data_IF_509094257670
#
_entry.id   IF_509094257670
#
_cell.length_a   1.000
_cell.length_b   1.000
_cell.length_c   1.000
_cell.angle_alpha   90.00
_cell.angle_beta   90.00
_cell.angle_gamma   90.00
#
_symmetry.space_group_name_H-M   'P 1'
#
loop_
_entity.id
_entity.type
_entity.pdbx_description
1 polymer ?
#
# COMPACT_ATOMS: atom_id res chain seq x y z
N UNK A 1 -1.97 40.21 -43.35
CA UNK A 1 -2.26 38.62 -43.50
C UNK A 1 -0.70 38.32 -42.84
N UNK A 2 -0.87 38.03 -41.05
CA UNK A 2 0.42 37.75 -40.19
C UNK A 2 -0.23 36.56 -39.52
N UNK A 3 0.71 35.19 -40.12
CA UNK A 3 0.48 34.02 -39.68
C UNK A 3 1.32 33.31 -38.67
N UNK A 4 0.60 33.72 -37.43
CA UNK A 4 1.00 33.19 -35.90
C UNK A 4 1.88 31.64 -36.29
N UNK A 5 3.06 32.26 -35.75
CA UNK A 5 3.55 30.49 -35.97
C UNK A 5 3.64 29.83 -34.37
N UNK A 6 3.62 28.81 -34.28
CA UNK A 6 2.86 27.83 -33.36
C UNK A 6 4.46 27.19 -32.41
N UNK A 7 3.83 27.58 -31.38
CA UNK A 7 4.93 27.37 -30.22
C UNK A 7 5.67 25.95 -30.24
N UNK A 8 7.43 25.54 -30.82
CA UNK A 8 7.78 24.95 -30.38
C UNK A 8 7.24 23.71 -29.16
N UNK A 9 7.63 22.25 -29.74
CA UNK A 9 7.32 21.12 -28.88
C UNK A 9 8.81 20.88 -27.88
N UNK A 10 9.01 20.28 -26.76
CA UNK A 10 10.17 20.23 -26.51
C UNK A 10 10.78 19.22 -27.24
N UNK A 11 12.58 19.16 -27.35
CA UNK A 11 12.91 18.40 -27.99
C UNK A 11 12.40 16.57 -27.60
N UNK A 12 12.29 15.91 -29.05
CA UNK A 12 12.29 14.42 -28.29
C UNK A 12 13.86 13.47 -27.84
N UNK A 13 14.10 14.01 -26.89
CA UNK A 13 15.55 13.08 -26.87
C UNK A 13 15.65 11.61 -27.61
N UNK A 14 16.08 11.98 -28.64
CA UNK A 14 16.47 10.38 -29.17
C UNK A 14 16.91 9.67 -28.17
N UNK A 15 16.55 9.12 -27.44
CA UNK A 15 17.33 7.64 -26.55
C UNK A 15 18.07 7.12 -27.35
N UNK A 16 19.51 7.27 -26.67
CA UNK A 16 20.90 6.59 -27.04
C UNK A 16 20.68 4.85 -27.07
N UNK A 17 21.11 4.41 -28.45
CA UNK A 17 20.99 2.98 -28.46
C UNK A 17 21.21 2.36 -27.02
N UNK A 18 20.53 1.63 -26.62
CA UNK A 18 20.41 0.73 -25.41
C UNK A 18 21.06 -0.28 -25.62
N UNK A 19 22.84 -0.55 -25.93
CA UNK A 19 23.48 -1.49 -26.20
C UNK A 19 23.02 -2.91 -25.93
N UNK A 20 22.71 -4.46 -26.39
CA UNK A 20 22.40 -5.27 -25.56
C UNK A 20 22.54 -5.43 -24.17
N UNK A 21 21.01 -5.17 -23.50
CA UNK A 21 21.29 -5.16 -21.99
C UNK A 21 21.54 -6.75 -21.82
N UNK A 22 22.40 -7.20 -20.77
CA UNK A 22 23.28 -7.88 -20.40
C UNK A 22 22.47 -8.70 -19.47
N UNK A 23 21.56 -9.89 -20.32
CA UNK A 23 20.60 -10.40 -19.66
C UNK A 23 20.53 -10.64 -17.84
N UNK A 24 19.90 -9.41 -17.10
CA UNK A 24 20.33 -9.58 -15.90
C UNK A 24 19.62 -10.76 -15.11
N UNK A 25 20.12 -11.66 -14.15
CA UNK A 25 19.65 -12.62 -13.14
C UNK A 25 18.17 -12.39 -13.27
N UNK A 26 17.85 -13.46 -13.48
CA UNK A 26 16.00 -13.41 -13.56
C UNK A 26 15.47 -14.46 -12.77
N UNK A 27 14.65 -14.18 -11.85
CA UNK A 27 13.65 -15.04 -11.09
C UNK A 27 12.06 -14.73 -11.94
N UNK A 28 11.66 -16.19 -12.01
CA UNK A 28 9.85 -16.36 -12.94
C UNK A 28 9.59 -17.20 -12.04
N UNK A 29 7.87 -16.06 -11.33
CA UNK A 29 7.20 -16.83 -10.14
C UNK A 29 5.76 -17.39 -11.06
N UNK A 30 6.01 -18.86 -11.28
CA UNK A 30 4.98 -19.66 -12.02
C UNK A 30 3.57 -19.01 -11.64
N UNK A 31 2.53 -18.68 -12.34
CA UNK A 31 1.23 -17.71 -12.13
C UNK A 31 -0.19 -19.03 -12.09
N UNK A 32 0.62 -20.13 -12.51
CA UNK A 32 -0.44 -21.24 -12.73
C UNK A 32 -1.76 -20.96 -11.64
N UNK A 33 -2.37 -21.76 -12.24
CA UNK A 33 -4.03 -21.65 -11.16
C UNK A 33 -3.22 -22.70 -9.93
N UNK A 34 -2.98 -23.48 -10.15
CA UNK A 34 -2.77 -24.16 -8.94
C UNK A 34 -1.28 -23.38 -7.70
N UNK A 35 -0.44 -22.72 -8.59
CA UNK A 35 0.70 -22.38 -7.71
C UNK A 35 -0.05 -21.06 -7.25
N UNK A 36 -0.79 -19.86 -8.05
CA UNK A 36 -1.66 -18.92 -7.39
C UNK A 36 -2.70 -19.48 -6.40
N UNK A 37 -3.10 -20.49 -5.91
CA UNK A 37 -3.85 -21.13 -5.08
C UNK A 37 -2.78 -21.46 -4.07
N UNK A 38 -1.79 -21.36 -3.92
CA UNK A 38 -0.70 -21.33 -2.95
C UNK A 38 -0.08 -20.49 -2.63
N UNK A 39 -0.53 -19.17 -3.02
CA UNK A 39 0.08 -17.61 -3.34
C UNK A 39 1.21 -16.87 -4.41
N UNK A 40 1.31 -18.30 -5.29
CA UNK A 40 2.38 -17.55 -6.07
C UNK A 40 2.72 -15.66 -6.29
N UNK A 41 1.50 -15.73 -6.26
CA UNK A 41 1.08 -13.94 -6.58
C UNK A 41 1.58 -12.99 -5.71
N UNK A 42 1.54 -13.34 -4.26
CA UNK A 42 1.98 -13.00 -3.06
C UNK A 42 3.30 -12.87 -3.15
N UNK A 43 4.23 -14.19 -3.23
CA UNK A 43 5.30 -14.62 -3.65
C UNK A 43 6.23 -13.60 -4.06
N UNK A 44 5.63 -13.71 -5.74
CA UNK A 44 5.76 -12.72 -6.89
C UNK A 44 6.32 -11.00 -6.21
N UNK A 45 5.23 -10.98 -5.48
CA UNK A 45 5.65 -9.48 -4.98
C UNK A 45 6.41 -9.70 -3.37
N UNK A 46 6.73 -10.16 -3.02
CA UNK A 46 7.87 -10.37 -1.84
C UNK A 46 9.13 -10.43 -2.82
N UNK A 47 9.35 -11.05 -3.96
CA UNK A 47 11.03 -11.09 -4.40
C UNK A 47 10.44 -9.62 -5.19
N UNK A 48 9.64 -8.97 -5.63
CA UNK A 48 9.84 -8.05 -6.44
C UNK A 48 10.46 -6.78 -5.35
N UNK A 49 9.75 -7.12 -3.83
CA UNK A 49 10.53 -6.00 -3.43
C UNK A 49 11.92 -6.21 -3.01
N UNK A 50 12.54 -7.31 -2.57
CA UNK A 50 13.85 -7.48 -2.38
C UNK A 50 14.31 -7.66 -3.54
N UNK A 51 14.34 -7.69 -4.54
CA UNK A 51 15.06 -7.35 -5.41
C UNK A 51 14.91 -5.87 -6.29
N UNK A 52 13.78 -4.89 -6.00
CA UNK A 52 13.74 -3.65 -6.25
C UNK A 52 15.17 -2.67 -6.21
N UNK A 53 15.97 -2.72 -7.47
CA UNK A 53 17.11 -2.12 -7.27
C UNK A 53 18.91 -2.92 -7.46
N UNK A 54 18.30 -4.26 -7.12
CA UNK A 54 19.40 -4.56 -7.86
C UNK A 54 19.64 -5.34 -9.45
N UNK A 55 20.64 -6.18 -9.55
CA UNK A 55 20.71 -6.73 -10.77
C UNK A 55 19.71 -8.15 -11.26
N UNK A 56 19.25 -8.06 -10.43
CA UNK A 56 18.22 -9.50 -10.26
C UNK A 56 16.42 -9.08 -10.74
N UNK A 57 16.05 -9.19 -12.08
CA UNK A 57 14.29 -9.32 -11.85
C UNK A 57 13.37 -10.71 -11.71
N UNK A 58 12.52 -9.66 -10.93
CA UNK A 58 11.20 -11.07 -10.70
C UNK A 58 10.23 -10.74 -11.82
N UNK A 59 9.79 -11.76 -12.17
CA UNK A 59 8.66 -11.68 -13.43
C UNK A 59 8.25 -12.97 -13.12
N UNK A 60 6.66 -12.88 -13.50
CA UNK A 60 5.58 -13.72 -13.34
C UNK A 60 5.78 -14.24 -14.61
N UNK A 61 5.78 -15.62 -14.85
CA UNK A 61 5.77 -16.69 -15.97
C UNK A 61 4.52 -17.59 -15.86
N UNK A 62 3.80 -18.05 -17.08
CA UNK A 62 3.24 -19.08 -17.30
C UNK A 62 3.58 -20.68 -15.90
N UNK A 63 2.28 -21.41 -16.82
CA UNK A 63 3.03 -22.82 -15.81
C UNK A 63 4.65 -23.33 -15.95
N UNK A 64 5.37 -24.12 -15.42
CA UNK A 64 6.32 -24.39 -15.31
C UNK A 64 6.19 -25.99 -15.35
N UNK A 65 5.24 -27.14 -15.60
CA UNK A 65 4.99 -28.22 -15.78
C UNK A 65 5.32 -28.94 -14.59
N UNK A 66 5.22 -28.41 -13.60
CA UNK A 66 5.27 -28.64 -12.57
C UNK A 66 4.33 -28.27 -11.23
N UNK A 67 2.79 -28.77 -11.85
CA UNK A 67 1.55 -28.33 -10.98
C UNK A 67 1.81 -29.73 -9.97
N UNK A 68 0.95 -29.33 -8.65
CA UNK A 68 1.04 -29.84 -7.64
C UNK A 68 2.29 -29.89 -6.48
N UNK A 69 3.53 -29.60 -6.80
CA UNK A 69 4.47 -29.00 -6.32
C UNK A 69 5.02 -27.21 -5.81
N UNK A 70 4.04 -26.39 -6.64
CA UNK A 70 3.96 -25.02 -6.30
C UNK A 70 3.90 -24.65 -4.73
N UNK A 71 4.42 -23.04 -4.61
CA UNK A 71 4.68 -22.35 -5.37
C UNK A 71 5.84 -22.76 -6.10
N UNK A 72 6.10 -22.94 -7.51
CA UNK A 72 7.18 -22.83 -8.13
C UNK A 72 8.02 -21.99 -8.39
N UNK A 73 9.31 -21.98 -8.68
CA UNK A 73 10.03 -20.73 -9.07
C UNK A 73 11.11 -21.18 -9.96
N UNK A 74 11.76 -20.39 -11.49
CA UNK A 74 12.60 -20.49 -12.22
C UNK A 74 13.63 -19.99 -11.91
N UNK A 75 15.01 -20.04 -12.31
CA UNK A 75 15.47 -19.34 -12.14
C UNK A 75 16.55 -19.20 -13.49
N UNK A 76 16.65 -18.02 -13.89
CA UNK A 76 17.33 -17.69 -15.36
C UNK A 76 18.75 -17.46 -15.01
N UNK A 77 19.99 -17.83 -15.38
CA UNK A 77 20.88 -16.96 -15.28
C UNK A 77 21.97 -17.09 -16.38
N UNK A 78 22.38 -15.92 -17.38
CA UNK A 78 22.99 -15.99 -18.79
C UNK A 78 24.46 -17.13 -18.99
N UNK A 79 23.85 -17.53 -19.72
CA UNK A 79 24.93 -19.29 -19.66
C UNK A 79 24.53 -20.47 -18.90
N UNK A 80 23.78 -20.56 -18.34
CA UNK A 80 23.71 -21.43 -16.99
C UNK A 80 22.10 -22.24 -17.29
N UNK A 81 21.68 -23.37 -17.94
CA UNK A 81 20.36 -23.76 -18.24
C UNK A 81 19.63 -23.73 -16.70
N UNK A 82 18.28 -23.31 -17.16
CA UNK A 82 17.03 -22.87 -16.58
C UNK A 82 17.06 -23.88 -15.01
N UNK A 83 17.08 -23.53 -14.24
CA UNK A 83 16.71 -24.33 -12.68
C UNK A 83 15.43 -23.72 -11.53
N UNK A 84 14.47 -24.94 -11.62
CA UNK A 84 13.44 -24.88 -11.51
C UNK A 84 13.43 -25.30 -9.68
N UNK A 85 12.83 -24.35 -8.92
CA UNK A 85 13.02 -24.39 -7.14
C UNK A 85 11.34 -24.76 -6.69
N UNK A 86 10.84 -25.96 -6.52
CA UNK A 86 9.93 -26.21 -5.39
C UNK A 86 9.55 -25.65 -4.54
N UNK A 87 8.25 -25.84 -4.31
CA UNK A 87 7.70 -25.41 -2.62
C UNK A 87 8.33 -24.23 -1.73
N UNK A 88 8.41 -22.90 -2.91
CA UNK A 88 9.08 -21.57 -2.16
C UNK A 88 8.19 -21.05 -1.62
N UNK A 89 8.11 -21.80 -0.37
CA UNK A 89 7.35 -21.50 0.69
C UNK A 89 8.03 -21.01 1.90
N UNK A 90 7.72 -19.76 2.83
CA UNK A 90 8.44 -19.63 3.79
C UNK A 90 9.39 -18.05 2.66
N UNK A 91 9.54 -17.29 3.88
CA UNK A 91 10.50 -15.69 4.05
C UNK A 91 12.57 -16.41 3.75
N UNK A 92 12.65 -17.41 4.35
CA UNK A 92 13.78 -18.09 4.68
C UNK A 92 14.41 -18.85 3.10
N UNK A 93 13.33 -19.45 2.75
CA UNK A 93 13.43 -20.10 1.34
C UNK A 93 13.71 -18.99 -0.17
N UNK A 94 12.87 -17.77 0.25
CA UNK A 94 13.24 -16.62 -0.41
C UNK A 94 14.26 -16.43 -0.44
N UNK A 95 15.24 -15.93 0.55
CA UNK A 95 16.01 -15.37 1.03
C UNK A 95 17.51 -16.19 0.76
N UNK A 96 17.64 -17.48 1.11
CA UNK A 96 18.23 -18.78 0.41
C UNK A 96 18.42 -18.61 -0.76
N UNK A 97 17.37 -18.51 -1.49
CA UNK A 97 17.51 -18.45 -3.23
C UNK A 97 17.98 -17.69 -3.60
N UNK A 98 17.50 -15.79 -3.52
CA UNK A 98 17.87 -15.53 -3.87
C UNK A 98 19.85 -14.52 -3.64
N UNK A 99 20.20 -15.31 -1.98
CA UNK A 99 21.44 -15.38 -1.74
C UNK A 99 22.30 -16.03 -2.54
N UNK A 100 21.86 -17.22 -2.33
CA UNK A 100 22.58 -18.86 -2.88
C UNK A 100 22.81 -19.00 -4.39
N UNK A 101 21.31 -18.84 -5.36
CA UNK A 101 21.03 -19.48 -6.89
C UNK A 101 21.74 -17.89 -7.14
N UNK A 102 20.84 -16.61 -6.76
CA UNK A 102 21.36 -15.59 -7.94
C UNK A 102 22.51 -14.77 -7.35
N UNK A 103 23.01 -14.52 -5.83
CA UNK A 103 24.36 -13.66 -5.61
C UNK A 103 23.76 -12.65 -5.14
N UNK A 104 22.24 -11.88 -4.70
CA UNK A 104 21.80 -11.21 -4.46
C UNK A 104 22.44 -10.41 -3.11
N UNK A 105 22.85 -9.68 -2.75
CA UNK A 105 23.02 -9.04 -1.65
C UNK A 105 22.05 -8.22 -1.23
N UNK A 106 21.10 -8.78 0.09
CA UNK A 106 19.82 -8.11 0.74
C UNK A 106 20.71 -7.61 1.86
N UNK A 107 20.35 -6.31 2.41
CA UNK A 107 20.79 -5.11 3.34
C UNK A 107 20.36 -5.74 4.29
N UNK A 108 20.52 -5.78 5.57
CA UNK A 108 20.22 -6.82 6.94
C UNK A 108 18.57 -5.89 6.91
N UNK A 109 18.94 -4.74 7.11
CA UNK A 109 17.16 -4.07 7.63
C UNK A 109 16.13 -3.93 6.14
N UNK A 110 16.47 -4.14 4.72
CA UNK A 110 15.74 -4.94 3.51
C UNK A 110 15.23 -5.91 3.87
N UNK A 111 15.78 -6.97 4.51
CA UNK A 111 15.59 -8.36 4.97
C UNK A 111 14.47 -8.23 5.81
N UNK A 112 15.05 -7.62 7.24
CA UNK A 112 14.24 -7.68 8.39
C UNK A 112 12.62 -7.15 8.07
N UNK A 113 12.44 -5.91 6.98
CA UNK A 113 11.52 -4.97 6.50
C UNK A 113 10.98 -6.59 5.12
N UNK A 114 11.55 -6.64 4.70
CA UNK A 114 11.24 -8.21 3.71
C UNK A 114 10.07 -8.86 4.13
N UNK A 115 10.97 -9.60 5.88
CA UNK A 115 9.84 -10.74 6.30
C UNK A 115 8.93 -10.23 6.71
N UNK A 116 8.99 -8.95 7.60
CA UNK A 116 7.48 -7.94 8.21
C UNK A 116 6.58 -7.94 7.24
N UNK A 117 6.58 -7.47 5.37
CA UNK A 117 6.03 -7.37 4.80
C UNK A 117 5.36 -9.07 4.17
N UNK A 118 6.06 -9.56 4.14
CA UNK A 118 5.79 -11.21 3.61
C UNK A 118 5.11 -11.78 5.21
N UNK A 119 4.88 -11.46 6.07
CA UNK A 119 4.28 -12.10 7.26
C UNK A 119 2.59 -11.30 7.26
N UNK A 120 3.04 -9.70 6.72
CA UNK A 120 1.71 -9.17 6.58
C UNK A 120 0.95 -9.46 5.55
N UNK A 121 0.99 -9.84 4.50
CA UNK A 121 0.40 -10.08 3.42
C UNK A 121 -0.38 -11.40 3.32
N UNK A 122 0.55 -12.37 4.70
CA UNK A 122 -0.06 -13.46 4.82
C UNK A 122 -0.99 -13.41 6.03
N UNK A 123 -0.95 -12.70 7.04
CA UNK A 123 -1.99 -12.80 8.18
C UNK A 123 -3.46 -12.51 7.55
N UNK A 124 -4.25 -12.95 8.93
CA UNK A 124 -5.76 -13.44 8.78
C UNK A 124 -6.33 -12.38 8.47
N UNK A 125 -6.32 -11.41 9.69
CA UNK A 125 -7.29 -10.01 10.24
C UNK A 125 -6.74 -8.80 9.45
N UNK A 126 -7.51 -7.83 9.40
CA UNK A 126 -6.22 -6.66 9.16
C UNK A 126 -5.55 -6.14 10.19
N UNK A 127 -6.13 -6.24 11.49
CA UNK A 127 -5.92 -5.99 12.65
C UNK A 127 -4.20 -6.40 12.93
N UNK A 128 -4.22 -7.93 12.50
CA UNK A 128 -2.92 -8.06 12.54
C UNK A 128 -1.95 -7.77 11.28
N UNK A 129 -2.45 -7.15 10.46
CA UNK A 129 -1.33 -7.08 9.38
C UNK A 129 -1.08 -5.43 9.70
N UNK A 130 -1.89 -5.09 10.11
CA UNK A 130 -1.26 -3.59 10.82
C UNK A 130 -0.78 -3.75 11.95
N UNK A 131 -0.50 -4.45 12.71
CA UNK A 131 0.21 -4.66 14.25
C UNK A 131 1.49 -5.16 13.25
N UNK A 132 1.74 -5.65 12.60
CA UNK A 132 2.85 -6.15 11.47
C UNK A 132 3.90 -4.66 11.22
N UNK A 133 2.75 -4.06 10.21
CA UNK A 133 3.43 -2.81 9.37
C UNK A 133 3.76 -1.82 10.31
N UNK A 134 3.20 -1.67 11.61
CA UNK A 134 3.39 -1.07 12.43
C UNK A 134 4.90 -1.13 13.22
N UNK A 135 4.85 -2.44 13.29
CA UNK A 135 5.93 -3.07 13.42
C UNK A 135 7.47 -2.33 13.14
N UNK A 136 7.19 -2.59 11.40
CA UNK A 136 7.93 -2.14 10.77
C UNK A 136 8.44 -0.64 10.37
N UNK A 137 7.02 0.27 10.71
CA UNK A 137 7.74 1.33 10.89
C UNK A 137 8.09 2.02 11.98
N UNK A 138 8.18 0.97 12.75
CA UNK A 138 8.60 1.77 14.30
C UNK A 138 10.12 1.11 14.52
N UNK A 139 11.02 -0.08 13.60
CA UNK A 139 12.05 -0.64 12.66
C UNK A 139 12.60 0.71 12.03
N UNK A 140 12.12 1.67 11.13
CA UNK A 140 12.44 2.95 10.45
C UNK A 140 12.61 3.74 11.44
N UNK A 141 12.35 4.06 12.93
CA UNK A 141 12.17 5.23 13.68
C UNK A 141 10.57 6.02 13.69
N UNK A 142 9.54 4.87 13.13
CA UNK A 142 8.20 5.91 13.20
C UNK A 142 8.44 6.10 11.94
N UNK A 143 6.70 6.26 11.56
CA UNK A 143 6.29 6.81 10.16
C UNK A 143 6.98 8.31 9.33
N UNK A 144 7.13 9.09 10.30
CA UNK A 144 7.49 10.51 9.83
C UNK A 144 9.18 10.16 9.91
N UNK A 145 9.93 9.44 10.26
CA UNK A 145 11.15 9.47 10.31
C UNK A 145 11.60 8.68 9.25
N UNK A 146 10.78 7.31 8.94
CA UNK A 146 10.83 6.57 7.74
C UNK A 146 11.15 7.63 6.66
N UNK A 147 10.08 8.17 6.03
CA UNK A 147 9.41 8.75 5.16
C UNK A 147 10.74 9.74 4.72
N UNK A 148 11.78 10.26 5.96
CA UNK A 148 12.78 10.59 5.70
C UNK A 148 14.22 10.33 4.97
N UNK A 149 14.47 9.49 6.16
CA UNK A 149 15.55 8.39 6.12
C UNK A 149 15.56 7.28 5.25
N UNK A 150 14.04 6.21 4.88
CA UNK A 150 14.36 5.90 3.38
C UNK A 150 12.78 5.75 3.03
N UNK A 151 13.00 6.79 2.27
CA UNK A 151 11.33 7.02 1.33
C UNK A 151 10.43 5.96 0.79
N UNK A 152 11.67 5.06 0.14
CA UNK A 152 11.49 3.99 -0.91
C UNK A 152 10.87 3.08 -0.20
N UNK A 153 11.33 2.35 0.98
CA UNK A 153 10.99 1.67 1.80
C UNK A 153 9.39 1.86 2.77
N UNK A 154 9.26 2.93 2.78
CA UNK A 154 8.47 3.82 3.15
C UNK A 154 7.22 3.61 2.43
N UNK A 155 7.11 4.30 1.25
CA UNK A 155 6.69 3.95 0.21
C UNK A 155 6.29 2.35 0.13
N UNK A 156 6.65 1.59 -0.23
CA UNK A 156 6.32 0.29 -0.46
C UNK A 156 5.48 -0.25 0.91
N UNK A 157 5.98 0.10 2.05
CA UNK A 157 5.73 -0.24 3.64
C UNK A 157 3.83 0.42 3.20
N UNK A 158 3.81 1.87 2.69
CA UNK A 158 2.58 2.44 2.81
C UNK A 158 1.77 1.60 1.46
N UNK A 159 2.20 1.57 0.38
CA UNK A 159 1.35 0.66 -0.23
C UNK A 159 0.73 -0.63 -0.16
N UNK A 160 1.47 -1.74 0.85
CA UNK A 160 1.33 -2.90 1.01
C UNK A 160 -0.33 -2.65 2.42
N UNK A 161 0.19 -1.59 3.69
CA UNK A 161 -1.18 -0.70 4.12
C UNK A 161 -2.38 -0.06 3.15
N UNK A 162 -1.98 0.05 2.46
CA UNK A 162 -3.05 0.90 1.61
C UNK A 162 -3.69 0.15 0.84
N UNK A 163 -3.39 -1.43 0.37
CA UNK A 163 -3.80 -2.75 -0.30
C UNK A 163 -5.00 -2.87 0.58
N UNK A 164 -4.34 -3.33 2.11
CA UNK A 164 -5.20 -3.91 3.30
C UNK A 164 -6.60 -2.97 3.45
N UNK A 165 -5.99 -1.48 3.02
CA UNK A 165 -7.52 -0.52 3.67
C UNK A 165 -8.33 -0.92 1.91
N UNK A 166 -7.74 -1.36 1.89
CA UNK A 166 -9.32 -1.31 -0.03
C UNK A 166 -10.41 -1.31 0.24
N UNK A 167 -10.67 -2.28 0.65
CA UNK A 167 -12.38 -2.83 1.00
C UNK A 167 -12.98 -2.49 2.24
N UNK A 168 -12.32 -1.70 3.25
CA UNK A 168 -12.74 -1.65 4.65
C UNK A 168 -12.54 0.01 5.16
N UNK A 169 -11.50 0.57 4.61
CA UNK A 169 -11.63 2.38 4.35
C UNK A 169 -11.08 2.94 2.91
N UNK A 170 -11.97 2.78 2.17
CA UNK A 170 -10.78 3.36 0.88
C UNK A 170 -10.22 4.88 1.04
N UNK A 171 -10.66 5.56 2.12
CA UNK A 171 -10.04 7.05 2.19
C UNK A 171 -9.39 6.65 3.17
N UNK A 172 -9.00 5.99 4.07
CA UNK A 172 -7.12 5.31 4.61
C UNK A 172 -6.14 4.92 3.42
N UNK A 173 -6.92 4.16 2.20
CA UNK A 173 -6.02 3.63 0.98
C UNK A 173 -5.36 4.76 0.70
N UNK A 174 -6.60 5.44 0.06
CA UNK A 174 -6.27 7.02 -0.78
C UNK A 174 -4.85 7.87 -0.31
N UNK A 175 -4.95 7.71 1.09
CA UNK A 175 -4.40 8.67 1.88
C UNK A 175 -2.46 8.26 1.80
N UNK A 176 -2.85 6.73 2.06
CA UNK A 176 -1.68 6.13 2.20
C UNK A 176 -0.86 5.83 0.54
N UNK A 177 -1.61 5.66 -0.35
CA UNK A 177 -0.98 5.65 -1.41
C UNK A 177 -0.90 6.71 -2.26
N UNK A 178 -1.38 7.93 -1.99
CA UNK A 178 -0.96 9.18 -2.10
C UNK A 178 0.43 9.46 -1.46
N UNK A 179 0.68 9.61 -0.19
CA UNK A 179 1.92 9.63 0.47
C UNK A 179 2.86 8.50 -0.27
N UNK A 180 2.92 7.16 -0.21
CA UNK A 180 3.32 6.42 -1.35
C UNK A 180 4.11 6.73 -3.24
N UNK A 181 3.29 7.56 -3.69
CA UNK A 181 3.67 8.56 -4.24
C UNK A 181 4.36 9.65 -4.40
N UNK A 182 4.20 10.18 -3.37
CA UNK A 182 5.09 11.67 -3.30
C UNK A 182 6.35 11.05 -2.75
N UNK A 183 6.65 10.04 -2.26
CA UNK A 183 7.96 9.90 -1.54
C UNK A 183 9.13 8.43 -2.44
N UNK A 184 8.17 8.04 -3.34
CA UNK A 184 8.99 7.22 -4.59
C UNK A 184 8.19 7.27 -5.75
N UNK A 185 7.79 8.55 -6.51
CA UNK A 185 7.33 8.48 -7.70
C UNK A 185 7.45 8.17 -9.23
N UNK A 186 8.39 7.22 -9.01
CA UNK A 186 9.24 6.28 -9.77
C UNK A 186 8.31 4.70 -9.75
N UNK A 187 7.82 4.44 -8.16
CA UNK A 187 6.86 3.27 -7.92
C UNK A 187 5.31 2.98 -8.19
N UNK A 188 5.69 2.86 -9.27
CA UNK A 188 4.15 2.62 -10.36
C UNK A 188 2.92 1.82 -9.36
N UNK A 189 3.53 0.94 -8.10
CA UNK A 189 2.37 0.23 -7.82
C UNK A 189 1.64 0.93 -6.76
N UNK A 190 2.53 2.15 -6.44
CA UNK A 190 2.00 3.23 -5.39
C UNK A 190 0.38 3.88 -6.16
N UNK A 191 0.76 4.09 -7.72
CA UNK A 191 0.21 4.48 -8.45
C UNK A 191 -1.37 4.04 -8.72
N UNK A 192 -0.99 2.34 -8.63
CA UNK A 192 -2.27 1.27 -9.17
C UNK A 192 -3.03 1.72 -7.51
N UNK A 193 -2.00 1.15 -6.60
CA UNK A 193 -3.53 0.91 -5.36
C UNK A 193 -4.17 2.60 -5.62
N UNK A 194 -3.47 3.76 -5.40
CA UNK A 194 -4.56 4.66 -5.44
C UNK A 194 -5.26 4.59 -6.51
N UNK A 195 -4.98 4.51 -8.22
CA UNK A 195 -6.35 4.15 -8.82
C UNK A 195 -7.23 3.39 -8.20
N UNK A 196 -6.70 2.17 -7.70
CA UNK A 196 -7.64 0.97 -7.34
C UNK A 196 -8.46 1.63 -6.01
N UNK A 197 -7.99 2.41 -5.21
CA UNK A 197 -8.69 3.18 -3.85
C UNK A 197 -9.31 4.69 -4.28
N UNK A 198 -9.40 5.20 -5.20
CA UNK A 198 -10.03 5.75 -5.81
C UNK A 198 -11.59 5.19 -6.76
N UNK A 199 -11.47 4.24 -7.15
CA UNK A 199 -12.07 3.31 -7.77
C UNK A 199 -13.26 2.61 -6.74
N UNK A 200 -12.63 2.59 -5.22
CA UNK A 200 -13.73 2.18 -4.41
C UNK A 200 -14.41 2.98 -3.93
N UNK A 201 -13.84 4.44 -3.99
CA UNK A 201 -14.58 5.46 -3.58
C UNK A 201 -15.89 5.98 -4.89
N UNK A 202 -15.96 5.42 -6.15
CA UNK A 202 -16.60 5.98 -7.13
C UNK A 202 -15.71 7.17 -7.75
N UNK A 203 -14.57 7.62 -7.93
CA UNK A 203 -14.35 8.62 -8.15
C UNK A 203 -13.70 8.19 -9.26
N UNK A 204 -14.12 7.75 -10.23
CA UNK A 204 -13.71 7.00 -11.99
C UNK A 204 -12.61 8.55 -12.61
N UNK A 205 -13.03 9.28 -12.62
CA UNK A 205 -11.86 10.25 -13.30
C UNK A 205 -10.40 10.82 -12.38
N UNK A 206 -10.57 10.59 -11.29
CA UNK A 206 -8.85 10.25 -10.52
C UNK A 206 -8.30 9.48 -10.46
N UNK A 207 -9.13 7.96 -10.66
CA UNK A 207 -8.75 6.49 -10.69
C UNK A 207 -8.14 6.30 -12.05
N UNK A 208 -9.02 7.05 -12.94
CA UNK A 208 -8.31 6.93 -14.21
C UNK A 208 -7.18 7.90 -14.44
N UNK A 209 -7.00 9.23 -14.11
CA UNK A 209 -5.46 9.72 -13.97
C UNK A 209 -4.25 8.86 -12.99
N UNK A 210 -4.67 8.58 -11.69
CA UNK A 210 -3.95 7.75 -11.29
C UNK A 210 -3.58 6.16 -12.03
N UNK A 211 -3.99 5.63 -13.03
CA UNK A 211 -4.16 4.53 -14.12
C UNK A 211 -2.85 4.88 -15.22
N UNK A 212 -3.12 6.50 -15.75
CA UNK A 212 -2.36 7.14 -16.62
C UNK A 212 -0.84 6.76 -16.21
N UNK A 213 -0.92 7.17 -14.86
CA UNK A 213 0.27 7.89 -14.22
C UNK A 213 1.02 6.55 -13.85
N UNK A 214 0.35 5.52 -13.78
CA UNK A 214 1.43 4.35 -13.19
C UNK A 214 1.84 3.72 -14.91
N UNK A 215 0.99 3.71 -15.90
CA UNK A 215 1.67 3.38 -17.26
C UNK A 215 2.67 4.12 -17.74
N UNK A 216 2.66 5.83 -17.18
CA UNK A 216 3.72 6.85 -17.87
C UNK A 216 4.74 5.86 -17.00
N UNK A 217 4.90 5.57 -15.97
CA UNK A 217 5.82 5.31 -14.97
C UNK A 217 6.52 3.65 -15.37
N UNK A 218 5.97 2.95 -16.51
CA UNK A 218 6.29 1.66 -17.15
C UNK A 218 5.53 0.44 -16.97
N UNK A 219 4.49 1.15 -16.24
CA UNK A 219 3.66 -0.40 -15.63
C UNK A 219 2.77 -0.70 -16.63
N UNK A 220 3.03 -1.70 -17.15
CA UNK A 220 2.40 -2.08 -18.84
C UNK A 220 1.15 -3.01 -18.28
N UNK A 221 0.93 -3.70 -17.24
CA UNK A 221 -0.25 -4.64 -17.06
C UNK A 221 -1.07 -4.80 -16.22
N UNK A 222 -0.45 -4.31 -15.26
CA UNK A 222 -1.94 -3.60 -13.84
C UNK A 222 -2.62 -2.28 -14.44
N UNK A 223 -1.85 -1.14 -14.69
CA UNK A 223 -1.99 -0.15 -15.02
C UNK A 223 -2.83 0.16 -16.39
N UNK A 224 -2.47 -0.74 -17.07
CA UNK A 224 -3.31 -0.54 -18.54
C UNK A 224 -4.45 -1.20 -18.35
N UNK A 225 -4.65 -2.49 -17.77
CA UNK A 225 -5.47 -3.00 -16.85
C UNK A 225 -6.72 -2.01 -16.10
N UNK A 226 -6.73 -1.56 -15.74
CA UNK A 226 -7.21 -0.34 -14.80
C UNK A 226 -7.91 0.23 -15.56
N UNK A 227 -6.64 1.13 -16.31
CA UNK A 227 -6.82 1.99 -17.31
C UNK A 227 -8.16 2.33 -18.46
N UNK A 228 -7.86 1.34 -18.69
CA UNK A 228 -9.11 1.06 -19.57
C UNK A 228 -10.77 0.80 -18.87
N UNK A 229 -10.60 0.29 -17.46
CA UNK A 229 -11.59 -0.27 -17.20
C UNK A 229 -12.35 1.16 -16.58
N UNK A 230 -11.25 2.06 -16.22
CA UNK A 230 -11.32 3.27 -15.81
C UNK A 230 -12.07 4.53 -16.99
N UNK A 231 -11.72 4.32 -17.92
CA UNK A 231 -12.09 5.14 -19.14
C UNK A 231 -13.32 4.66 -19.42
N UNK A 232 -14.24 3.58 -19.58
CA UNK A 232 -15.41 3.00 -19.59
C UNK A 232 -16.20 3.60 -18.60
N UNK A 233 -16.34 3.29 -17.32
CA UNK A 233 -16.74 4.22 -16.43
C UNK A 233 -17.05 5.44 -16.48
N UNK A 234 -16.13 6.09 -17.01
CA UNK A 234 -16.34 7.51 -16.93
C UNK A 234 -17.01 7.86 -17.99
N UNK A 235 -16.51 6.92 -18.82
CA UNK A 235 -17.58 7.22 -20.23
C UNK A 235 -19.03 7.23 -19.84
N UNK A 236 -19.45 5.67 -19.23
CA UNK A 236 -20.73 5.95 -18.64
C UNK A 236 -21.49 6.64 -17.36
N UNK A 237 -20.26 7.63 -16.80
CA UNK A 237 -20.81 8.50 -16.13
C UNK A 237 -21.12 9.67 -16.77
N UNK A 238 -20.40 10.18 -17.54
CA UNK A 238 -20.70 11.17 -18.91
C UNK A 238 -22.05 10.81 -19.35
N UNK A 239 -22.04 9.70 -20.32
CA UNK A 239 -23.47 9.82 -21.18
C UNK A 239 -24.57 9.64 -20.29
N UNK A 240 -24.67 9.41 -18.85
CA UNK A 240 -25.45 9.19 -17.40
C UNK A 240 -26.18 10.31 -17.27
N UNK A 241 -25.04 11.22 -17.30
CA UNK A 241 -25.06 12.71 -16.78
C UNK A 241 -25.47 13.60 -17.93
N UNK A 242 -25.65 13.43 -19.42
CA UNK A 242 -25.26 14.02 -20.41
C UNK A 242 -27.27 13.33 -20.69
N UNK A 243 -27.77 11.97 -20.23
CA UNK A 243 -29.13 11.77 -20.28
C UNK A 243 -29.87 12.58 -19.24
N UNK A 244 -29.36 13.01 -18.30
CA UNK A 244 -30.18 13.33 -16.90
C UNK A 244 -30.62 15.04 -17.75
N UNK A 245 -32.41 15.11 -18.11
CA UNK A 245 -32.81 16.14 -18.48
C UNK A 245 -32.28 17.31 -18.18
N UNK A 246 -32.19 18.22 -18.55
CA UNK A 246 -32.00 19.75 -17.88
C UNK A 246 -33.39 19.61 -17.05
N UNK A 247 -33.45 19.08 -16.13
CA UNK A 247 -34.93 19.94 -15.07
C UNK A 247 -34.54 20.73 -14.56
N UNK A 248 -35.41 22.29 -15.27
CA UNK A 248 -34.95 23.41 -15.31
C UNK A 248 -34.65 24.31 -13.87
N UNK A 249 -34.33 25.15 -14.25
CA UNK A 249 -33.02 26.01 -12.97
C UNK A 249 -34.45 26.47 -11.64
N UNK A 250 -35.28 25.94 -11.46
CA UNK A 250 -36.27 25.46 -10.46
C UNK A 250 -35.55 24.01 -9.37
N UNK A 251 -34.80 23.37 -10.06
CA UNK A 251 -34.08 22.99 -8.99
C UNK A 251 -32.76 23.03 -7.70
N UNK A 252 -32.47 24.35 -8.57
CA UNK A 252 -30.69 25.02 -8.30
C UNK A 252 -31.09 25.05 -6.42
N UNK A 253 -32.39 25.63 -6.12
CA UNK A 253 -33.05 25.77 -4.48
C UNK A 253 -33.00 25.01 -4.21
N UNK A 254 -33.74 23.24 -4.14
CA UNK A 254 -33.15 22.38 -3.76
C UNK A 254 -31.81 21.77 -3.07
N UNK A 255 -31.16 21.91 -3.70
CA UNK A 255 -29.36 21.54 -3.55
C UNK A 255 -28.64 22.50 -2.67
N UNK A 256 -28.93 23.66 -2.84
CA UNK A 256 -28.56 24.20 -1.76
C UNK A 256 -29.23 24.28 -0.28
N UNK A 257 -30.31 23.80 -0.15
CA UNK A 257 -31.22 23.49 1.09
C UNK A 257 -30.85 21.89 1.78
N UNK A 258 -30.51 21.36 0.85
CA UNK A 258 -29.93 20.18 1.30
C UNK A 258 -28.01 19.48 1.26
N UNK A 259 -27.64 20.90 0.75
CA UNK A 259 -26.21 20.86 1.05
C UNK A 259 -25.72 21.58 2.39
N UNK A 260 -26.70 22.68 2.95
CA UNK A 260 -27.09 23.20 4.28
C UNK A 260 -27.72 22.33 5.05
N UNK A 261 -28.16 21.08 4.85
CA UNK A 261 -28.62 20.43 5.71
C UNK A 261 -27.85 19.17 6.28
N UNK A 262 -26.89 18.76 5.22
CA UNK A 262 -25.73 18.00 5.42
C UNK A 262 -24.65 19.01 5.97
N UNK A 263 -24.50 20.42 5.71
CA UNK A 263 -23.22 20.50 6.49
C UNK A 263 -23.75 20.85 8.09
N UNK A 264 -24.82 20.78 8.63
CA UNK A 264 -25.70 21.39 9.71
C UNK A 264 -25.46 19.83 9.92
N UNK A 265 -26.13 19.11 9.54
CA UNK A 265 -25.84 17.80 10.34
C UNK A 265 -24.46 17.21 10.60
N UNK A 266 -23.58 17.48 9.65
CA UNK A 266 -22.22 16.95 9.59
C UNK A 266 -21.23 18.04 11.32
N UNK A 267 -21.64 19.28 11.22
CA UNK A 267 -21.58 20.10 12.25
C UNK A 267 -21.93 19.57 14.13
N UNK A 268 -23.16 19.11 13.73
CA UNK A 268 -23.56 18.49 15.07
C UNK A 268 -23.18 17.31 15.21
N UNK A 269 -22.56 16.56 14.49
CA UNK A 269 -21.84 14.99 14.68
C UNK A 269 -20.59 15.45 15.31
N UNK A 270 -19.96 16.28 14.57
CA UNK A 270 -18.68 16.75 15.17
C UNK A 270 -18.55 17.37 16.86
N UNK A 271 -19.69 17.94 17.03
CA UNK A 271 -20.26 18.48 18.08
C UNK A 271 -20.77 17.32 19.31
N UNK A 272 -21.53 16.20 18.56
CA UNK A 272 -21.17 15.16 19.71
C UNK A 272 -20.14 14.11 19.60
N UNK A 273 -19.29 14.07 18.52
CA UNK A 273 -18.07 13.44 18.57
C UNK A 273 -16.59 14.16 19.77
N UNK A 274 -16.67 15.51 19.99
CA UNK A 274 -15.96 16.47 20.61
C UNK A 274 -16.47 16.09 22.08
N UNK A 275 -17.10 15.87 22.71
CA UNK A 275 -18.50 15.80 23.73
C UNK A 275 -18.51 14.28 24.15
N UNK A 276 -18.15 13.51 23.68
CA UNK A 276 -18.28 12.29 24.07
C UNK A 276 -16.54 11.97 24.60
N UNK A 277 -15.70 12.79 23.39
CA UNK A 277 -14.15 12.56 23.99
C UNK A 277 -13.96 13.24 25.23
N UNK A 278 -14.52 14.30 25.56
CA UNK A 278 -14.93 15.40 26.82
C UNK A 278 -14.89 13.95 28.15
N UNK A 279 -16.12 13.71 27.92
CA UNK A 279 -17.16 12.58 28.94
C UNK A 279 -15.68 11.69 29.13
N UNK A 280 -15.16 10.97 27.95
CA UNK A 280 -14.13 9.96 28.01
C UNK A 280 -13.10 10.46 28.63
N UNK A 281 -12.38 11.39 28.56
CA UNK A 281 -11.23 12.50 29.46
C UNK A 281 -11.86 12.43 30.87
N UNK A 282 -12.36 13.22 30.75
CA UNK A 282 -13.15 12.64 32.51
C UNK A 282 -13.25 11.83 33.30
N UNK A 283 -13.30 10.70 32.19
CA UNK A 283 -14.28 9.30 33.46
C UNK A 283 -12.78 8.87 33.52
N UNK A 284 -11.91 9.10 32.44
CA UNK A 284 -10.30 8.50 32.69
C UNK A 284 -9.65 8.82 33.38
N UNK A 285 -9.59 10.29 34.02
CA UNK A 285 -9.03 11.19 35.01
C UNK A 285 -9.60 11.11 36.56
N UNK A 286 -11.27 10.90 36.80
CA UNK A 286 -11.36 10.41 37.95
C UNK A 286 -11.25 8.81 38.21
N UNK A 287 -11.26 7.67 37.08
CA UNK A 287 -10.15 6.53 37.69
C UNK A 287 -9.26 6.71 38.38
N UNK A 288 -8.04 7.33 37.50
CA UNK A 288 -6.02 7.67 37.60
C UNK A 288 -6.91 8.69 39.11
N UNK A 289 -7.46 9.04 39.35
CA UNK A 289 -7.19 9.69 40.87
C UNK A 289 -7.89 8.80 41.92
N UNK A 290 -8.45 7.94 41.46
CA UNK A 290 -9.30 6.85 42.61
C UNK A 290 -7.99 5.56 42.86
N UNK A 291 -7.61 5.41 41.47
CA UNK A 291 -6.45 4.45 41.64
C UNK A 291 -4.83 5.03 43.04
N UNK A 292 -4.78 6.78 42.25
CA UNK A 292 -4.22 6.81 43.44
C UNK A 292 -4.19 7.45 45.12
N UNK A 293 -5.74 6.97 45.11
CA UNK A 293 -6.04 7.78 46.10
C UNK A 293 -6.14 6.02 47.35
N UNK A 294 -6.41 4.74 46.40
CA UNK A 294 -6.22 3.77 47.02
C UNK A 294 -4.87 3.43 46.95
N UNK A 295 -3.64 3.65 45.97
CA UNK A 295 -2.74 3.59 46.37
C UNK A 295 -1.75 3.71 47.40
N UNK A 296 -2.27 5.40 47.32
CA UNK A 296 -1.65 6.51 49.14
C UNK A 296 -2.49 5.91 50.25
N UNK A 297 -3.43 4.81 50.27
CA UNK A 297 -4.04 4.32 51.79
C UNK A 297 -3.01 3.10 51.56
N UNK A 298 -3.09 2.07 51.05
CA UNK A 298 -2.00 0.96 51.12
C UNK A 298 -1.15 1.76 51.33
N UNK A 299 -0.18 2.38 50.75
CA UNK A 299 0.98 2.68 51.47
C UNK A 299 1.37 3.43 53.01
N UNK A 300 0.14 3.67 53.44
CA UNK A 300 0.01 4.40 54.88
C UNK A 300 -0.59 3.17 55.55
N UNK A 301 -1.64 2.41 55.58
CA UNK A 301 -1.54 1.21 55.75
C UNK A 301 -0.33 -0.18 56.29
N UNK A 302 0.54 -0.04 54.96
CA UNK A 302 1.47 -0.69 55.61
C UNK A 302 2.86 -0.04 56.20
N UNK A 303 3.11 1.28 56.03
CA UNK A 303 3.78 2.10 56.99
C UNK A 303 3.39 1.73 58.58
N UNK A 304 2.02 1.72 58.95
CA UNK A 304 1.29 1.49 59.92
C UNK A 304 1.55 0.23 60.84
N UNK A 305 1.66 -1.15 59.91
CA UNK A 305 2.16 -2.41 60.24
C UNK A 305 3.20 -2.40 60.81
N UNK A 306 4.24 -2.01 59.95
CA UNK A 306 5.76 -1.77 59.76
C UNK A 306 5.90 -1.24 61.53
N UNK A 307 5.59 -0.07 61.98
CA UNK A 307 5.93 0.56 62.94
C UNK A 307 5.49 0.02 63.89
N UNK A 308 4.12 -0.57 64.03
CA UNK A 308 3.78 -1.95 64.89
C UNK A 308 4.26 -2.78 65.04
N UNK A 309 4.73 -3.35 63.95
CA UNK A 309 5.71 -4.69 64.57
C UNK A 309 7.21 -4.00 65.09
N UNK A 310 7.38 -2.69 64.88
CA UNK A 310 8.97 -2.48 65.29
C UNK A 310 8.96 -1.48 67.07
N UNK A 311 7.55 -1.90 67.65
CA UNK A 311 7.38 -1.01 68.62
C UNK A 311 7.15 -2.56 69.85
#
# INVERSE_FOLDING_TARGET
AAVAAAPGGPPRQRGGGAGPRRMAKAIQVCQSADCSGKGSKVLLKDIEDLCAGTSCEANATTCLNNCGKGPNVEIRIKGKPPKIVHKVEGFKMVDKLLKSELGVEIKKLDKQIGEIKYDARRAKTLQEKNDKLQKAFKLLGGEDAAGTKEPKLTSQLLVVRAREYLEKNAQNAVKDAQRATELWPSGTEAFIVLGLAFEKLGEWAQSLKAADDAVGHGDMWEGLGLQKRMRTKVDQQEAANAKKPAAGEDAEATSAEEEEKLKKEAEEAKKKAELAKKKKAVAEAKKKAEAKKKAEAAAKAAAGEEAARAA
#
